data_IF_324182510053
#
_entry.id   IF_324182510053
#
_cell.length_a   1.000
_cell.length_b   1.000
_cell.length_c   1.000
_cell.angle_alpha   90.00
_cell.angle_beta   90.00
_cell.angle_gamma   90.00
#
_symmetry.space_group_name_H-M   'P 1'
#
loop_
_entity.id
_entity.type
_entity.pdbx_description
1 polymer ?
#
# COMPACT_ATOMS: atom_id res chain seq x y z
N UNK A 1 16.64 -21.07 -54.31
CA UNK A 1 17.72 -20.14 -53.73
C UNK A 1 17.49 -19.89 -52.28
N UNK A 2 18.62 -21.00 -51.59
CA UNK A 2 18.22 -20.94 -49.95
C UNK A 2 19.51 -19.88 -49.79
N UNK A 3 19.14 -19.26 -48.86
CA UNK A 3 20.54 -18.67 -47.45
C UNK A 3 19.26 -19.16 -46.09
N UNK A 4 20.22 -19.76 -45.61
CA UNK A 4 20.24 -20.78 -44.34
C UNK A 4 20.81 -19.12 -43.81
N UNK A 5 20.59 -18.85 -42.40
CA UNK A 5 20.68 -17.82 -41.47
C UNK A 5 21.46 -19.53 -40.47
N UNK A 6 22.42 -19.91 -40.21
CA UNK A 6 23.38 -20.84 -39.49
C UNK A 6 23.55 -19.89 -37.83
N UNK A 7 22.83 -20.43 -37.06
CA UNK A 7 22.95 -20.76 -35.52
C UNK A 7 24.14 -21.66 -35.66
N UNK A 8 25.26 -20.64 -35.40
CA UNK A 8 27.12 -20.90 -34.45
C UNK A 8 26.35 -21.28 -33.20
N UNK A 9 26.37 -21.97 -32.23
CA UNK A 9 26.48 -21.72 -31.02
C UNK A 9 28.01 -21.45 -30.82
N UNK A 10 27.74 -20.20 -29.55
CA UNK A 10 28.55 -19.87 -28.49
C UNK A 10 28.91 -20.95 -27.50
N UNK A 11 29.54 -21.69 -27.46
CA UNK A 11 30.78 -22.05 -26.43
C UNK A 11 30.46 -21.34 -24.80
N UNK A 12 30.02 -22.31 -24.09
CA UNK A 12 29.87 -21.82 -22.71
C UNK A 12 31.12 -22.31 -22.45
N UNK A 13 32.04 -21.25 -22.07
CA UNK A 13 32.98 -21.78 -21.06
C UNK A 13 32.64 -22.09 -19.81
N UNK A 14 33.02 -23.35 -19.29
CA UNK A 14 33.27 -23.68 -17.57
C UNK A 14 34.28 -22.88 -16.75
N UNK A 15 33.90 -22.22 -15.97
CA UNK A 15 34.25 -21.59 -15.32
C UNK A 15 33.92 -22.39 -13.83
N UNK A 16 34.44 -23.55 -13.28
CA UNK A 16 34.44 -24.07 -12.18
C UNK A 16 34.95 -23.06 -10.95
N UNK A 17 34.42 -22.44 -10.36
CA UNK A 17 34.65 -21.40 -8.70
C UNK A 17 34.59 -22.59 -7.89
N UNK A 18 35.60 -23.36 -7.65
CA UNK A 18 36.42 -23.68 -6.41
C UNK A 18 36.05 -23.34 -4.82
N UNK A 19 34.96 -24.31 -4.37
CA UNK A 19 35.11 -24.10 -3.18
C UNK A 19 35.84 -23.71 -1.73
N UNK A 20 35.83 -22.49 -1.83
CA UNK A 20 37.22 -21.39 -1.14
C UNK A 20 36.22 -21.44 0.27
N UNK A 21 37.06 -22.72 1.35
CA UNK A 21 36.84 -22.48 2.31
C UNK A 21 36.16 -21.34 3.77
N UNK A 22 35.01 -20.55 3.80
CA UNK A 22 35.11 -19.69 4.59
C UNK A 22 35.86 -20.27 6.07
N UNK A 23 36.74 -19.56 6.73
CA UNK A 23 36.97 -19.37 8.03
C UNK A 23 36.07 -19.48 9.17
N UNK A 24 35.69 -20.31 9.68
CA UNK A 24 34.49 -20.56 10.80
C UNK A 24 35.07 -19.70 12.12
N UNK A 25 34.75 -18.23 12.14
CA UNK A 25 34.34 -17.59 12.66
C UNK A 25 34.07 -17.50 14.23
N UNK A 26 35.04 -18.23 15.32
CA UNK A 26 34.72 -18.37 16.65
C UNK A 26 34.28 -17.33 17.37
N UNK A 27 32.83 -17.37 17.85
CA UNK A 27 32.07 -16.83 18.61
C UNK A 27 32.25 -16.72 19.94
N UNK A 28 33.06 -15.93 20.46
CA UNK A 28 33.75 -16.06 21.77
C UNK A 28 32.70 -16.17 22.66
N UNK A 29 32.77 -17.87 23.67
CA UNK A 29 31.66 -18.02 24.63
C UNK A 29 31.31 -16.48 25.31
N UNK A 30 30.52 -16.58 26.35
CA UNK A 30 29.65 -15.49 27.12
C UNK A 30 30.04 -16.19 28.05
N UNK A 31 30.92 -15.01 29.24
CA UNK A 31 31.28 -15.25 30.49
C UNK A 31 30.34 -15.86 31.41
N UNK A 32 30.42 -16.62 32.39
CA UNK A 32 29.53 -17.12 33.48
C UNK A 32 29.04 -15.99 34.46
N UNK A 33 27.95 -16.19 34.65
CA UNK A 33 27.19 -15.42 35.35
C UNK A 33 27.69 -15.35 36.98
N UNK A 34 29.24 -14.52 37.39
CA UNK A 34 28.92 -14.52 39.02
C UNK A 34 27.93 -13.85 39.69
N UNK A 35 27.25 -13.74 40.41
CA UNK A 35 26.66 -13.30 41.33
C UNK A 35 27.78 -12.91 42.33
N UNK A 36 27.65 -11.30 42.00
CA UNK A 36 28.17 -10.14 43.30
C UNK A 36 27.08 -8.93 42.90
N UNK A 37 26.75 -8.27 43.51
CA UNK A 37 25.56 -7.58 44.03
C UNK A 37 25.11 -6.42 43.05
N UNK A 38 24.31 -5.77 42.54
CA UNK A 38 24.04 -5.05 41.39
C UNK A 38 24.27 -3.76 42.27
N UNK A 39 24.89 -2.63 41.16
CA UNK A 39 25.36 -1.28 40.60
C UNK A 39 24.27 -0.76 41.16
N UNK A 40 24.28 0.15 42.72
CA UNK A 40 23.17 0.75 43.37
C UNK A 40 23.40 2.13 41.78
N UNK A 41 21.75 2.06 41.01
CA UNK A 41 21.28 3.27 40.92
C UNK A 41 21.36 4.42 41.55
N UNK A 42 21.61 5.61 41.28
CA UNK A 42 22.02 6.86 42.17
C UNK A 42 20.54 6.81 42.62
N UNK A 43 20.04 6.71 43.80
CA UNK A 43 18.83 7.33 44.64
C UNK A 43 18.45 9.10 43.71
N UNK A 44 16.87 8.77 43.69
CA UNK A 44 16.31 10.64 43.03
C UNK A 44 16.85 11.41 44.23
N UNK A 45 16.33 12.93 43.91
CA UNK A 45 16.26 13.36 45.17
C UNK A 45 15.03 13.08 45.72
N UNK A 46 14.57 13.16 46.61
CA UNK A 46 13.06 13.01 47.28
C UNK A 46 12.31 13.79 46.88
N UNK A 47 11.13 13.57 45.72
CA UNK A 47 9.83 14.25 45.99
C UNK A 47 8.82 13.34 46.53
N UNK A 48 8.38 13.93 47.15
CA UNK A 48 7.02 13.51 47.85
C UNK A 48 5.79 12.38 46.74
N UNK A 49 5.64 11.09 47.19
CA UNK A 49 4.74 10.39 46.38
C UNK A 49 3.65 11.45 46.57
N UNK A 50 3.08 12.37 47.29
CA UNK A 50 2.12 13.08 46.96
C UNK A 50 1.85 13.92 46.28
N UNK A 51 3.17 14.37 46.02
CA UNK A 51 2.89 15.91 44.46
C UNK A 51 2.83 14.94 43.32
N UNK A 52 3.03 13.87 43.19
CA UNK A 52 3.14 13.11 41.67
C UNK A 52 1.76 12.99 41.53
N UNK A 53 0.66 12.19 42.74
CA UNK A 53 -0.38 11.91 42.39
C UNK A 53 -1.45 13.45 42.13
N UNK A 54 -0.76 14.38 42.51
CA UNK A 54 -1.55 16.07 43.04
C UNK A 54 -1.38 16.52 41.60
N UNK A 55 0.02 16.17 40.79
CA UNK A 55 -0.24 16.68 39.61
C UNK A 55 -0.60 15.93 38.50
N UNK A 56 -1.20 14.53 38.21
CA UNK A 56 -1.72 13.42 37.70
C UNK A 56 -3.09 13.91 37.89
N UNK A 57 -3.47 14.35 38.91
CA UNK A 57 -4.83 14.84 39.36
C UNK A 57 -5.31 15.71 38.62
N UNK A 58 -4.76 17.00 38.86
CA UNK A 58 -4.66 18.51 38.39
C UNK A 58 -4.18 18.49 36.81
N UNK A 59 -3.36 17.77 36.06
CA UNK A 59 -3.18 17.57 34.90
C UNK A 59 -4.45 16.44 33.92
N UNK A 60 -5.10 15.87 34.52
CA UNK A 60 -6.27 15.15 33.94
C UNK A 60 -7.38 15.86 33.89
N UNK A 61 -8.00 16.54 34.99
CA UNK A 61 -9.14 17.86 34.93
C UNK A 61 -7.91 18.61 33.87
N UNK A 62 -7.45 19.44 33.37
CA UNK A 62 -6.82 20.20 32.64
C UNK A 62 -7.29 19.51 31.14
N UNK A 63 -6.55 18.41 30.58
CA UNK A 63 -6.74 17.72 29.60
C UNK A 63 -8.00 17.72 29.38
N UNK A 64 -9.12 16.81 30.66
CA UNK A 64 -10.32 16.96 30.50
C UNK A 64 -11.15 18.45 30.07
N UNK A 65 -10.77 19.31 30.66
CA UNK A 65 -11.39 20.91 30.08
C UNK A 65 -11.15 21.06 28.60
N UNK A 66 -10.01 20.35 27.70
CA UNK A 66 -9.81 20.78 26.58
C UNK A 66 -10.09 19.30 25.71
N UNK A 67 -11.31 18.57 26.18
CA UNK A 67 -11.83 17.30 25.61
C UNK A 67 -11.16 16.43 25.14
N UNK A 68 -9.91 15.47 26.13
CA UNK A 68 -8.78 14.79 25.27
C UNK A 68 -9.97 13.52 26.22
N UNK A 69 -9.73 12.65 25.92
CA UNK A 69 -10.46 11.37 26.14
C UNK A 69 -10.14 10.31 27.63
N UNK A 70 -10.68 10.69 28.60
CA UNK A 70 -10.12 9.76 29.61
C UNK A 70 -9.35 8.65 29.59
N UNK A 71 -10.13 7.76 28.91
CA UNK A 71 -9.27 6.08 28.60
C UNK A 71 -8.07 6.19 28.57
N UNK A 72 -7.45 7.59 27.85
CA UNK A 72 -5.92 7.08 26.82
C UNK A 72 -5.44 8.14 28.35
N UNK A 73 -5.37 8.86 28.60
CA UNK A 73 -4.85 9.86 29.59
C UNK A 73 -3.75 9.25 30.34
N UNK A 74 -3.81 8.04 31.57
CA UNK A 74 -3.32 7.45 32.49
C UNK A 74 -1.70 6.83 31.46
N UNK A 75 -2.20 6.37 30.68
CA UNK A 75 -1.36 5.91 29.63
C UNK A 75 -0.28 6.48 28.98
N UNK A 76 -1.22 8.06 28.67
CA UNK A 76 -0.76 8.82 27.68
C UNK A 76 0.71 9.69 29.39
N UNK A 77 -0.02 10.29 30.10
CA UNK A 77 0.78 10.69 31.13
C UNK A 77 2.19 9.80 31.77
N UNK A 78 1.88 8.36 31.88
CA UNK A 78 3.03 7.48 32.42
C UNK A 78 4.15 7.28 31.13
N UNK A 79 3.46 7.37 30.07
CA UNK A 79 4.54 7.32 28.76
C UNK A 79 5.51 8.47 28.66
N UNK A 80 4.82 9.63 29.23
CA UNK A 80 4.90 11.01 29.32
C UNK A 80 5.62 11.79 30.42
N UNK A 81 6.64 11.41 30.98
CA UNK A 81 7.11 11.89 32.79
C UNK A 81 7.41 13.10 32.53
N UNK A 82 8.39 13.83 31.78
CA UNK A 82 8.69 15.01 31.20
C UNK A 82 7.05 15.84 31.77
N UNK A 83 5.98 15.50 31.56
CA UNK A 83 4.80 16.34 31.86
C UNK A 83 4.82 16.49 33.43
N UNK A 84 4.97 15.23 33.75
CA UNK A 84 4.99 14.88 35.39
C UNK A 84 5.59 16.08 36.09
N UNK A 85 6.68 16.74 35.43
CA UNK A 85 7.97 17.45 36.28
C UNK A 85 7.63 18.72 35.90
N UNK A 86 7.07 19.17 35.13
CA UNK A 86 6.08 20.49 34.56
C UNK A 86 4.62 20.81 35.46
N UNK A 87 5.12 22.18 35.34
CA UNK A 87 3.69 23.10 36.49
C UNK A 87 2.57 22.62 35.60
N UNK A 88 1.14 22.36 36.22
CA UNK A 88 0.24 22.40 35.50
C UNK A 88 -0.23 23.81 34.87
N UNK A 89 0.43 24.49 35.12
CA UNK A 89 0.14 26.41 34.88
C UNK A 89 1.08 26.47 33.36
N UNK A 90 1.73 25.96 33.40
CA UNK A 90 2.54 26.12 32.13
C UNK A 90 2.17 25.24 31.33
N UNK A 91 1.63 24.01 30.95
CA UNK A 91 0.98 23.04 30.46
C UNK A 91 -0.26 23.60 29.72
N UNK A 92 -1.13 24.85 30.71
CA UNK A 92 -2.10 25.51 30.48
C UNK A 92 -1.97 26.34 29.49
N UNK A 93 -0.83 27.20 29.71
CA UNK A 93 -0.22 28.53 29.06
C UNK A 93 0.01 27.70 27.61
N UNK A 94 0.81 26.11 27.86
CA UNK A 94 1.20 26.15 26.23
C UNK A 94 0.18 25.68 25.24
N UNK A 95 -0.95 24.97 26.50
CA UNK A 95 -2.20 24.90 25.50
C UNK A 95 -3.37 25.76 25.07
N UNK A 96 -2.90 27.15 25.71
CA UNK A 96 -3.65 28.41 25.24
C UNK A 96 -2.99 28.97 24.17
N UNK A 97 -1.47 28.84 23.82
CA UNK A 97 -0.53 29.18 23.12
C UNK A 97 -1.06 28.57 21.73
N UNK A 98 -1.21 26.72 22.11
CA UNK A 98 -1.99 25.85 20.78
C UNK A 98 -2.96 26.63 19.89
N UNK A 99 -3.72 26.59 21.08
CA UNK A 99 -5.27 27.16 20.59
C UNK A 99 -5.10 29.22 20.07
N UNK A 100 -4.01 29.61 20.35
CA UNK A 100 -4.09 31.28 19.87
C UNK A 100 -3.38 30.68 18.11
N UNK A 101 -2.49 30.08 18.40
CA UNK A 101 -2.13 29.20 17.22
C UNK A 101 -3.15 29.09 15.98
N UNK A 102 -3.53 28.18 16.10
CA UNK A 102 -4.88 27.98 14.92
C UNK A 102 -5.91 27.02 16.04
N UNK A 103 -7.37 27.78 16.20
CA UNK A 103 -8.49 26.77 16.86
C UNK A 103 -8.81 25.93 16.10
N UNK A 104 -8.21 24.54 16.44
CA UNK A 104 -9.10 23.46 15.75
C UNK A 104 -8.95 22.25 17.13
N UNK A 105 -9.45 21.43 17.27
CA UNK A 105 -9.38 20.64 18.81
C UNK A 105 -8.75 19.46 17.64
N UNK A 106 -8.86 18.83 16.44
CA UNK A 106 -7.84 17.98 16.26
C UNK A 106 -6.72 18.47 15.63
N UNK A 107 -5.67 19.61 15.44
CA UNK A 107 -4.97 19.96 15.39
C UNK A 107 -4.46 19.91 17.04
N UNK A 108 -4.86 20.15 17.86
CA UNK A 108 -4.66 20.21 19.37
C UNK A 108 -4.13 18.68 19.86
N UNK A 109 -5.41 17.95 19.33
CA UNK A 109 -5.10 16.67 20.06
C UNK A 109 -3.94 15.44 18.94
N UNK A 110 -4.14 16.37 17.61
CA UNK A 110 -2.65 15.88 16.66
C UNK A 110 -1.44 16.25 17.22
N UNK A 111 -1.36 17.42 17.56
CA UNK A 111 0.06 17.48 18.23
C UNK A 111 0.62 17.23 19.32
N UNK A 112 -0.66 17.02 20.67
CA UNK A 112 -0.22 16.88 21.69
C UNK A 112 -0.05 15.01 21.75
N UNK A 113 -1.07 14.34 20.58
CA UNK A 113 -0.61 12.91 21.03
C UNK A 113 0.94 12.48 19.97
N UNK A 114 1.31 13.14 18.47
CA UNK A 114 2.10 12.45 18.10
C UNK A 114 3.54 13.27 18.77
N UNK A 115 3.90 14.44 19.41
CA UNK A 115 5.16 15.19 19.84
C UNK A 115 4.24 15.19 20.85
N UNK A 116 4.64 14.79 22.09
CA UNK A 116 3.91 15.62 23.71
C UNK A 116 4.83 16.14 24.02
N UNK A 117 6.62 16.30 23.53
CA UNK A 117 7.29 17.54 23.83
C UNK A 117 7.21 18.81 23.80
N UNK A 118 6.43 19.14 22.63
CA UNK A 118 5.82 20.57 21.94
C UNK A 118 5.55 21.15 23.55
N UNK A 119 4.91 20.49 24.25
CA UNK A 119 4.00 21.28 25.44
C UNK A 119 4.89 21.90 26.34
N UNK A 120 6.19 21.95 26.03
CA UNK A 120 7.40 22.31 26.97
C UNK A 120 6.72 24.14 27.01
N UNK A 121 6.93 25.11 27.66
CA UNK A 121 6.31 26.39 27.53
C UNK A 121 7.29 27.25 27.33
N UNK A 122 8.46 26.94 27.73
CA UNK A 122 9.83 27.66 26.53
C UNK A 122 10.05 27.87 24.98
N UNK A 123 9.31 26.56 24.69
CA UNK A 123 9.77 26.13 23.44
C UNK A 123 8.48 26.96 22.71
N UNK A 124 7.46 26.76 22.99
CA UNK A 124 6.06 27.48 22.15
C UNK A 124 5.98 28.95 22.54
N UNK A 125 6.56 29.26 23.38
CA UNK A 125 6.76 30.89 23.49
C UNK A 125 8.14 31.12 22.46
N UNK A 126 8.89 30.81 22.54
CA UNK A 126 9.45 30.90 21.55
C UNK A 126 9.21 30.76 19.41
N UNK A 127 8.30 29.59 19.34
CA UNK A 127 7.97 29.54 18.37
C UNK A 127 6.58 30.16 18.40
N UNK A 128 5.56 30.79 19.32
CA UNK A 128 4.63 31.58 19.36
C UNK A 128 5.27 33.34 18.43
N UNK A 129 6.08 33.42 19.26
CA UNK A 129 6.58 34.92 18.23
C UNK A 129 7.07 34.86 17.16
N UNK A 130 7.68 33.17 16.26
CA UNK A 130 8.30 33.06 15.42
C UNK A 130 7.02 32.95 14.27
N UNK A 131 5.78 32.64 14.60
CA UNK A 131 4.83 32.18 13.57
C UNK A 131 4.00 33.03 13.95
N UNK A 132 4.02 34.01 14.78
CA UNK A 132 3.03 35.20 15.19
C UNK A 132 3.71 36.37 13.66
N UNK A 133 5.04 36.47 13.82
CA UNK A 133 5.77 37.23 12.56
C UNK A 133 5.69 36.57 11.67
N UNK A 134 6.10 35.71 11.00
CA UNK A 134 5.66 34.76 9.58
C UNK A 134 4.51 34.75 9.20
N UNK A 135 3.19 35.54 9.33
CA UNK A 135 2.21 36.35 9.27
C UNK A 135 1.07 34.90 8.60
N UNK A 136 0.59 34.41 9.53
CA UNK A 136 -0.21 32.69 9.54
C UNK A 136 -1.34 32.74 8.64
N UNK A 137 -1.94 33.63 7.63
CA UNK A 137 -2.49 33.94 7.02
C UNK A 137 -2.58 33.07 5.84
N UNK A 138 -1.81 32.39 5.51
CA UNK A 138 -1.55 31.76 4.32
C UNK A 138 -0.79 30.17 4.61
N UNK A 139 -0.46 29.44 5.96
CA UNK A 139 0.16 28.36 6.34
C UNK A 139 -0.47 27.15 6.86
N UNK A 140 -0.56 26.06 6.28
CA UNK A 140 -1.88 25.46 6.76
C UNK A 140 -1.28 24.71 8.41
N UNK A 141 -2.61 24.36 9.03
CA UNK A 141 -2.24 24.26 10.16
C UNK A 141 -1.63 22.28 10.50
N UNK A 142 -1.63 21.35 9.03
CA UNK A 142 -0.68 20.57 9.14
C UNK A 142 1.05 20.74 9.03
N UNK A 143 1.14 22.08 8.36
CA UNK A 143 2.38 22.42 8.14
C UNK A 143 2.94 23.00 9.53
N UNK A 144 2.41 23.51 10.28
CA UNK A 144 2.58 24.12 11.73
C UNK A 144 2.38 23.09 12.49
N UNK A 145 1.97 22.01 12.53
CA UNK A 145 2.15 20.76 13.48
C UNK A 145 3.13 20.24 13.20
N UNK A 146 4.13 19.71 11.85
CA UNK A 146 5.03 19.38 11.25
C UNK A 146 6.52 19.92 11.27
N UNK A 147 6.10 21.41 11.38
CA UNK A 147 6.80 22.06 11.48
C UNK A 147 7.90 22.29 13.11
N UNK A 148 6.49 21.98 14.11
CA UNK A 148 6.77 22.28 15.91
C UNK A 148 7.43 20.56 15.51
N UNK A 149 6.70 19.67 15.09
CA UNK A 149 7.28 18.00 15.28
C UNK A 149 8.79 17.97 14.95
N UNK A 150 8.94 18.78 13.89
CA UNK A 150 10.23 17.81 13.45
C UNK A 150 11.71 19.39 14.14
N UNK A 151 11.04 20.32 14.64
CA UNK A 151 11.61 21.43 15.74
C UNK A 151 11.46 21.07 16.28
N UNK A 152 11.26 20.47 17.64
CA UNK A 152 11.72 19.52 18.42
C UNK A 152 12.43 18.18 18.44
N UNK A 153 11.86 17.35 17.47
CA UNK A 153 13.25 16.30 17.00
C UNK A 153 14.47 16.51 16.98
N UNK A 154 14.92 17.63 15.99
CA UNK A 154 16.23 18.34 16.14
C UNK A 154 16.96 19.54 16.41
N UNK A 155 15.69 20.18 17.65
CA UNK A 155 16.27 21.44 18.29
C UNK A 155 16.41 22.09 17.11
N UNK A 156 15.49 22.87 16.14
CA UNK A 156 15.58 23.76 15.07
C UNK A 156 14.87 24.92 15.99
N UNK A 157 15.56 26.18 15.45
CA UNK A 157 14.85 27.77 16.28
C UNK A 157 13.74 27.55 15.00
N UNK A 158 12.92 28.72 15.19
CA UNK A 158 12.11 29.54 14.52
C UNK A 158 12.61 30.57 13.25
N UNK A 159 13.98 30.72 13.67
CA UNK A 159 14.95 31.27 12.38
C UNK A 159 15.37 30.47 11.32
N UNK A 160 15.39 29.00 11.54
CA UNK A 160 15.96 27.69 10.49
C UNK A 160 14.83 27.99 9.50
N UNK A 161 13.34 27.75 10.26
CA UNK A 161 12.34 27.57 9.27
C UNK A 161 12.86 28.78 8.24
N UNK A 162 12.89 30.10 8.80
CA UNK A 162 12.79 31.55 7.97
C UNK A 162 13.10 31.59 7.07
N UNK A 163 14.52 31.20 7.40
CA UNK A 163 15.65 30.42 6.37
C UNK A 163 15.34 29.98 5.13
N UNK A 164 14.17 28.73 6.06
CA UNK A 164 14.15 27.82 4.30
C UNK A 164 13.32 28.19 3.88
N UNK A 165 12.00 29.22 4.31
CA UNK A 165 11.23 29.76 3.90
C UNK A 165 11.58 30.67 2.67
N UNK A 166 12.14 31.50 3.17
CA UNK A 166 13.04 32.48 2.43
C UNK A 166 14.20 31.91 1.24
N UNK A 167 14.27 30.81 1.33
CA UNK A 167 15.73 30.33 0.30
C UNK A 167 14.13 29.60 -0.85
N UNK A 168 13.08 28.86 -0.50
CA UNK A 168 12.53 28.28 -1.31
C UNK A 168 11.29 29.36 -1.55
N UNK A 169 10.98 30.35 -1.21
CA UNK A 169 10.20 31.72 -2.31
C UNK A 169 11.12 32.16 -3.52
N UNK A 170 13.06 32.41 -2.38
CA UNK A 170 14.06 32.84 -3.28
C UNK A 170 14.14 31.88 -4.74
N UNK A 171 13.60 30.84 -4.87
CA UNK A 171 13.98 29.73 -5.85
C UNK A 171 12.31 29.67 -6.78
N UNK A 172 11.78 31.09 -6.64
CA UNK A 172 10.77 30.93 -7.22
C UNK A 172 9.48 30.00 -7.21
N UNK A 173 9.42 28.86 -6.18
CA UNK A 173 8.46 28.14 -6.06
C UNK A 173 6.93 29.39 -5.42
N UNK A 174 5.74 28.75 -6.28
CA UNK A 174 4.68 29.19 -5.35
C UNK A 174 4.27 29.08 -4.41
N UNK A 175 3.62 29.43 -3.30
CA UNK A 175 3.20 29.57 -1.91
C UNK A 175 2.38 27.91 -1.83
N UNK A 176 1.83 27.49 -3.17
CA UNK A 176 0.95 26.23 -3.05
C UNK A 176 1.99 24.92 -3.15
N UNK A 177 3.30 25.17 -4.07
CA UNK A 177 4.16 24.27 -3.58
C UNK A 177 5.00 24.36 -2.59
N UNK A 178 5.74 25.58 -2.02
CA UNK A 178 6.04 25.88 -0.72
C UNK A 178 5.31 24.92 0.27
N UNK A 179 4.50 25.38 0.46
CA UNK A 179 2.67 24.78 1.57
C UNK A 179 2.94 23.23 1.35
N UNK A 180 2.81 22.28 0.45
CA UNK A 180 2.81 21.22 0.21
C UNK A 180 3.80 20.56 0.00
N UNK A 181 5.07 20.87 0.10
CA UNK A 181 6.79 20.95 0.68
C UNK A 181 5.98 20.72 1.63
N UNK A 182 6.23 21.96 3.07
CA UNK A 182 6.72 21.33 4.21
C UNK A 182 5.49 20.83 4.82
N UNK A 183 4.15 20.56 3.98
CA UNK A 183 3.08 19.50 4.54
C UNK A 183 3.60 18.02 4.45
N UNK A 184 4.10 17.94 3.49
CA UNK A 184 4.50 16.40 3.06
C UNK A 184 6.14 15.92 3.38
N UNK A 185 6.70 16.94 3.63
CA UNK A 185 7.92 16.39 3.44
C UNK A 185 8.80 18.18 4.25
N UNK A 186 8.54 17.82 5.63
CA UNK A 186 8.89 18.76 6.42
C UNK A 186 10.49 19.29 7.65
N UNK A 187 10.95 17.68 6.98
CA UNK A 187 12.19 17.40 6.87
C UNK A 187 13.60 18.87 5.93
N UNK A 188 12.19 19.14 4.77
CA UNK A 188 13.27 20.28 4.31
C UNK A 188 13.57 21.71 4.79
N UNK A 189 13.34 21.78 6.38
CA UNK A 189 14.14 23.02 6.81
C UNK A 189 15.17 22.78 7.52
N UNK A 190 15.49 21.21 7.25
CA UNK A 190 17.04 21.13 7.57
C UNK A 190 17.94 20.58 6.06
N UNK A 191 17.51 21.38 4.79
CA UNK A 191 17.78 21.04 3.75
C UNK A 191 18.31 22.54 3.46
N UNK A 192 20.05 22.19 2.94
CA UNK A 192 20.17 23.82 2.17
C UNK A 192 19.66 24.30 1.10
N UNK A 193 19.97 25.26 0.87
CA UNK A 193 19.59 25.85 0.03
C UNK A 193 19.83 25.37 -1.31
N UNK A 194 20.84 25.06 -1.68
CA UNK A 194 22.08 24.69 -2.52
C UNK A 194 21.20 23.25 -2.67
N UNK A 195 21.18 22.61 -2.16
CA UNK A 195 20.86 21.04 -2.13
C UNK A 195 19.18 20.93 -2.90
N UNK A 196 18.11 22.10 -2.69
CA UNK A 196 17.12 22.32 -3.43
C UNK A 196 17.16 22.95 -4.85
N UNK A 197 18.22 23.91 -5.04
CA UNK A 197 18.60 24.03 -5.89
C UNK A 197 19.31 22.98 -7.33
N UNK A 198 20.27 22.92 -6.43
CA UNK A 198 20.82 21.13 -7.75
C UNK A 198 19.69 20.57 -7.94
N UNK A 199 18.70 19.97 -7.63
CA UNK A 199 17.14 19.26 -7.96
C UNK A 199 17.00 19.76 -9.00
N UNK A 200 16.31 21.34 -8.97
CA UNK A 200 15.77 22.14 -9.91
C UNK A 200 16.55 22.32 -10.77
N UNK A 201 17.59 22.33 -10.77
CA UNK A 201 18.87 22.81 -11.76
C UNK A 201 19.20 21.15 -12.62
N UNK A 202 19.07 20.01 -11.87
CA UNK A 202 18.70 18.79 -12.49
C UNK A 202 17.71 18.40 -13.43
N UNK A 203 16.49 18.65 -12.78
CA UNK A 203 15.26 18.60 -13.66
C UNK A 203 14.97 19.69 -14.78
N UNK A 204 15.73 20.90 -14.85
CA UNK A 204 15.78 21.58 -15.78
C UNK A 204 16.68 21.13 -16.49
N UNK A 205 17.86 20.41 -16.08
CA UNK A 205 19.01 19.59 -17.41
C UNK A 205 18.04 18.98 -18.11
N UNK A 206 17.25 17.62 -17.58
CA UNK A 206 16.49 16.66 -18.20
C UNK A 206 15.79 17.27 -19.64
N UNK A 207 15.26 18.42 -18.97
CA UNK A 207 14.15 19.53 -19.95
C UNK A 207 13.38 19.65 -19.11
N UNK A 208 12.77 19.79 -18.22
CA UNK A 208 11.85 20.33 -17.78
C UNK A 208 12.01 21.32 -17.70
N UNK A 209 10.54 22.31 -17.92
CA UNK A 209 10.31 23.87 -17.79
C UNK A 209 10.21 24.67 -16.12
N UNK A 210 10.45 25.13 -15.99
CA UNK A 210 10.68 25.95 -14.69
C UNK A 210 9.47 26.19 -14.22
N UNK A 211 7.83 26.45 -15.22
CA UNK A 211 7.11 26.69 -14.58
C UNK A 211 6.45 25.30 -14.50
N UNK A 212 6.68 24.05 -14.48
CA UNK A 212 6.35 22.23 -14.53
C UNK A 212 7.04 22.24 -13.36
N UNK A 213 8.03 22.57 -12.77
CA UNK A 213 8.79 22.49 -11.38
C UNK A 213 8.04 22.52 -10.55
N UNK A 214 6.85 23.65 -10.09
CA UNK A 214 5.59 23.94 -9.46
C UNK A 214 5.31 22.77 -9.14
N UNK A 215 5.02 21.77 -9.99
CA UNK A 215 3.84 21.22 -10.29
C UNK A 215 4.13 19.53 -9.88
N UNK A 216 5.85 19.67 -10.37
CA UNK A 216 6.30 18.44 -9.62
C UNK A 216 6.46 18.42 -8.32
N UNK A 217 7.08 19.59 -7.51
CA UNK A 217 6.67 19.53 -6.33
C UNK A 217 5.55 19.29 -5.64
N UNK A 218 4.67 20.17 -6.37
CA UNK A 218 3.09 20.10 -5.52
C UNK A 218 2.82 18.44 -5.12
N UNK A 219 2.82 17.65 -6.50
CA UNK A 219 2.45 16.24 -6.50
C UNK A 219 3.21 15.30 -5.76
N UNK A 220 4.48 15.28 -5.76
CA UNK A 220 6.02 14.82 -5.40
C UNK A 220 6.55 15.22 -4.54
N UNK A 221 6.78 16.03 -3.44
CA UNK A 221 7.63 16.54 -2.66
C UNK A 221 8.77 15.67 -2.40
N UNK A 222 8.70 14.69 -2.67
CA UNK A 222 9.53 13.22 -2.02
C UNK A 222 10.79 13.05 -2.27
N UNK A 223 10.51 13.82 -3.86
CA UNK A 223 12.07 14.05 -4.69
C UNK A 223 13.00 14.75 -3.87
N UNK A 224 12.34 15.63 -3.09
CA UNK A 224 13.66 16.24 -2.08
C UNK A 224 14.45 15.61 -1.12
N UNK A 225 13.97 14.34 -0.80
CA UNK A 225 14.35 13.15 0.16
C UNK A 225 15.71 12.20 -0.75
N UNK A 226 15.70 12.26 -2.06
CA UNK A 226 16.64 11.46 -2.85
C UNK A 226 17.82 12.10 -3.05
N UNK A 227 18.69 11.74 -3.24
CA UNK A 227 20.31 11.53 -3.51
C UNK A 227 20.35 11.58 -4.86
N UNK A 228 20.93 13.39 -5.33
CA UNK A 228 21.52 13.38 -6.47
C UNK A 228 22.14 12.50 -7.13
N UNK A 229 23.29 11.94 -6.12
CA UNK A 229 24.55 10.64 -6.68
C UNK A 229 24.60 9.57 -6.96
N UNK A 230 23.50 9.26 -5.87
CA UNK A 230 23.36 7.32 -5.46
C UNK A 230 21.91 7.08 -5.84
N UNK A 231 20.72 7.98 -6.32
CA UNK A 231 19.86 7.30 -6.65
C UNK A 231 19.18 8.71 -7.91
N UNK A 232 19.23 9.51 -8.22
CA UNK A 232 18.77 10.25 -9.61
C UNK A 232 19.35 10.01 -10.70
N UNK A 233 21.12 10.36 -10.37
CA UNK A 233 21.50 10.46 -11.47
C UNK A 233 21.62 8.66 -12.18
N UNK A 234 21.99 8.14 -10.71
CA UNK A 234 21.56 6.18 -11.40
C UNK A 234 20.05 6.29 -12.76
N UNK A 235 19.81 6.13 -11.58
CA UNK A 235 18.21 6.13 -12.14
C UNK A 235 17.82 6.89 -13.48
N UNK A 236 18.31 7.67 -14.04
CA UNK A 236 18.44 8.51 -15.33
C UNK A 236 19.23 7.20 -16.10
N UNK A 237 20.39 7.14 -16.01
CA UNK A 237 21.33 6.44 -16.63
C UNK A 237 20.52 5.01 -17.07
N UNK A 238 19.51 4.19 -16.37
CA UNK A 238 19.05 3.19 -16.54
C UNK A 238 17.78 3.55 -17.68
N UNK A 239 17.48 4.71 -17.42
CA UNK A 239 16.14 4.89 -18.18
C UNK A 239 16.72 5.28 -19.84
N UNK A 240 18.08 5.34 -20.20
CA UNK A 240 18.61 5.97 -21.08
C UNK A 240 19.98 4.43 -21.50
N UNK A 241 19.86 3.73 -20.53
CA UNK A 241 20.57 2.29 -20.67
C UNK A 241 19.46 1.51 -21.92
N UNK A 242 18.31 1.93 -21.35
CA UNK A 242 16.53 1.06 -21.19
C UNK A 242 16.32 1.49 -22.66
N UNK A 243 17.04 2.61 -23.14
CA UNK A 243 16.74 3.16 -24.76
C UNK A 243 15.67 3.88 -24.58
N UNK A 244 14.98 4.94 -23.62
CA UNK A 244 14.16 5.53 -23.75
C UNK A 244 14.79 7.54 -23.64
N UNK A 245 14.55 7.74 -24.71
CA UNK A 245 15.34 9.36 -24.85
C UNK A 245 14.34 10.31 -23.96
N UNK A 246 15.17 11.25 -23.76
CA UNK A 246 15.08 12.50 -22.45
C UNK A 246 13.53 12.91 -22.45
N UNK A 247 13.15 13.10 -23.49
CA UNK A 247 11.66 13.70 -24.15
C UNK A 247 10.28 12.16 -23.44
N UNK A 248 10.72 11.20 -23.89
CA UNK A 248 9.76 10.18 -23.50
C UNK A 248 9.84 10.11 -22.06
N UNK A 249 11.21 10.31 -21.59
CA UNK A 249 11.22 10.43 -19.71
C UNK A 249 10.39 11.41 -19.29
N UNK A 250 10.31 12.89 -19.59
CA UNK A 250 10.32 14.22 -19.32
C UNK A 250 8.51 13.98 -19.68
N UNK A 251 7.92 13.81 -20.59
CA UNK A 251 6.43 13.34 -20.79
C UNK A 251 5.78 12.82 -19.53
N UNK A 252 6.30 11.36 -19.22
CA UNK A 252 6.61 10.56 -18.08
C UNK A 252 6.07 11.25 -16.84
N UNK A 253 6.95 11.70 -16.48
CA UNK A 253 7.50 12.47 -15.06
C UNK A 253 6.49 13.67 -15.13
N UNK A 254 6.61 14.83 -16.29
CA UNK A 254 5.09 15.16 -15.74
C UNK A 254 3.51 14.49 -15.65
N UNK A 255 3.15 13.84 -15.74
CA UNK A 255 2.22 13.25 -16.17
C UNK A 255 2.06 12.32 -14.77
N UNK A 256 3.29 11.60 -14.15
CA UNK A 256 3.40 11.10 -12.83
C UNK A 256 4.59 11.30 -11.97
N UNK A 257 5.23 12.50 -11.13
CA UNK A 257 6.59 12.50 -10.79
C UNK A 257 6.31 11.67 -10.11
N UNK A 258 5.70 10.44 -9.60
CA UNK A 258 6.04 9.43 -8.64
C UNK A 258 7.06 8.66 -9.07
N UNK A 259 7.06 8.20 -10.52
CA UNK A 259 8.09 7.67 -11.47
C UNK A 259 9.43 8.35 -11.01
N UNK A 260 10.19 9.11 -10.63
CA UNK A 260 11.45 9.72 -9.78
C UNK A 260 11.39 9.01 -8.44
N UNK A 261 10.21 8.15 -7.98
CA UNK A 261 10.81 7.42 -6.56
C UNK A 261 11.12 6.14 -6.86
N UNK A 262 11.06 5.80 -8.41
CA UNK A 262 11.59 3.96 -8.77
C UNK A 262 13.03 4.00 -7.98
N UNK A 263 12.63 2.47 -7.47
CA UNK A 263 14.85 2.35 -7.47
C UNK A 263 15.02 1.46 -8.59
N UNK A 264 16.62 1.73 -8.49
CA UNK A 264 17.49 1.74 -9.55
C UNK A 264 16.82 0.09 -10.49
N UNK A 265 16.61 -0.34 -11.72
CA UNK A 265 16.88 -2.00 -11.52
C UNK A 265 15.29 -2.26 -11.56
N UNK A 266 14.22 -1.29 -11.44
CA UNK A 266 12.49 -2.10 -10.73
C UNK A 266 11.78 -2.02 -12.49
N UNK A 267 12.15 -0.57 -12.87
CA UNK A 267 11.75 -0.80 -14.35
C UNK A 267 12.12 -1.64 -15.47
N UNK A 268 13.68 -2.26 -15.65
CA UNK A 268 13.98 -2.98 -16.49
C UNK A 268 13.99 -4.30 -15.82
N UNK A 269 13.55 -4.71 -14.50
CA UNK A 269 12.44 -6.06 -14.11
C UNK A 269 10.66 -6.00 -14.98
N UNK A 270 10.13 -4.83 -14.77
CA UNK A 270 9.21 -4.97 -15.23
C UNK A 270 9.28 -5.05 -16.99
N UNK A 271 9.68 -4.61 -17.64
CA UNK A 271 9.97 -4.56 -18.89
C UNK A 271 10.45 -6.00 -19.41
N UNK A 272 11.34 -6.77 -18.60
CA UNK A 272 11.69 -7.90 -18.96
C UNK A 272 10.67 -8.93 -18.95
N UNK A 273 9.56 -8.75 -18.23
CA UNK A 273 8.25 -9.05 -17.83
C UNK A 273 7.65 -9.34 -19.00
N UNK A 274 7.25 -7.85 -19.25
CA UNK A 274 6.24 -7.28 -20.61
C UNK A 274 7.08 -7.71 -21.98
N UNK A 275 8.16 -8.24 -21.84
CA UNK A 275 8.83 -9.05 -23.06
C UNK A 275 8.97 -10.44 -23.79
N UNK A 276 8.63 -11.02 -21.81
CA UNK A 276 8.13 -12.53 -22.27
C UNK A 276 6.73 -12.35 -22.01
N UNK A 277 5.82 -11.59 -22.13
CA UNK A 277 4.24 -11.88 -22.25
C UNK A 277 3.55 -12.25 -23.36
N UNK A 278 2.64 -13.18 -23.17
CA UNK A 278 2.08 -14.12 -24.16
C UNK A 278 0.91 -13.99 -23.80
N UNK A 279 0.16 -12.56 -24.81
CA UNK A 279 -1.20 -12.88 -24.35
C UNK A 279 -1.91 -12.54 -25.85
N UNK A 280 -3.07 -11.95 -25.62
CA UNK A 280 -4.20 -11.51 -27.08
C UNK A 280 -3.77 -10.39 -27.52
N UNK A 281 -3.31 -10.23 -28.96
CA UNK A 281 -3.01 -9.26 -29.58
C UNK A 281 -3.92 -7.80 -28.89
N UNK A 282 -5.13 -8.15 -28.57
CA UNK A 282 -5.94 -6.79 -28.05
C UNK A 282 -6.12 -6.62 -26.97
N UNK A 283 -5.02 -7.19 -25.81
CA UNK A 283 -4.85 -6.79 -24.68
C UNK A 283 -3.26 -6.44 -24.91
N UNK A 284 -2.33 -7.02 -25.51
CA UNK A 284 -0.82 -6.25 -25.90
C UNK A 284 -1.04 -5.10 -26.41
N UNK A 285 -1.74 -4.96 -27.59
CA UNK A 285 -1.64 -3.38 -27.90
C UNK A 285 -2.87 -2.61 -26.66
N UNK A 286 -3.75 -2.62 -26.09
CA UNK A 286 -4.16 -2.28 -24.61
C UNK A 286 -3.03 -1.89 -23.87
N UNK A 287 -2.06 -2.58 -23.50
CA UNK A 287 -1.03 -2.73 -22.52
C UNK A 287 0.22 -1.45 -23.15
N UNK A 288 0.40 -1.85 -24.43
CA UNK A 288 1.44 -0.65 -25.07
C UNK A 288 0.85 0.52 -25.79
N UNK A 289 -0.46 0.67 -25.28
CA UNK A 289 -1.16 1.77 -25.98
C UNK A 289 -0.52 3.28 -25.64
N UNK A 290 0.25 3.32 -24.57
CA UNK A 290 0.81 4.77 -24.03
C UNK A 290 2.03 4.44 -23.74
N UNK A 291 2.67 3.68 -24.51
CA UNK A 291 3.97 3.62 -24.86
C UNK A 291 4.60 2.37 -23.53
N UNK A 292 5.91 1.57 -24.53
CA UNK A 292 6.49 0.53 -23.42
C UNK A 292 7.07 1.80 -22.00
N UNK A 293 7.31 2.76 -21.58
CA UNK A 293 7.72 3.03 -20.86
C UNK A 293 6.88 2.72 -19.41
N UNK A 294 5.71 3.38 -19.96
CA UNK A 294 4.28 3.80 -19.72
C UNK A 294 3.90 2.16 -18.54
N UNK A 295 3.66 1.21 -19.76
CA UNK A 295 3.46 -0.53 -19.85
C UNK A 295 4.56 -0.88 -18.52
N UNK A 296 5.49 -0.78 -18.62
CA UNK A 296 6.43 -1.03 -17.64
C UNK A 296 6.63 -0.46 -15.91
N UNK A 297 6.09 0.61 -16.35
CA UNK A 297 5.89 1.31 -14.79
C UNK A 297 4.17 1.09 -14.32
N UNK A 298 3.37 0.57 -15.04
CA UNK A 298 1.66 0.06 -15.10
C UNK A 298 2.10 -1.37 -13.97
N UNK A 299 2.89 -2.28 -14.80
CA UNK A 299 3.21 -3.12 -13.78
C UNK A 299 3.96 -3.02 -12.77
N UNK A 300 4.88 -2.17 -12.08
CA UNK A 300 5.32 -1.64 -11.01
C UNK A 300 4.38 -1.13 -10.24
N UNK A 301 3.69 -0.45 -10.78
CA UNK A 301 2.49 0.37 -9.50
C UNK A 301 1.28 -1.35 -8.98
N UNK A 302 1.03 -1.78 -10.00
CA UNK A 302 0.15 -3.49 -9.77
C UNK A 302 1.21 -4.24 -8.63
N UNK A 303 2.31 -4.44 -9.05
CA UNK A 303 3.36 -5.24 -8.36
C UNK A 303 3.05 -5.27 -6.48
N UNK A 304 3.40 -3.64 -6.66
CA UNK A 304 3.34 -3.02 -5.51
C UNK A 304 2.36 -3.20 -4.20
N UNK A 305 1.35 -2.76 -4.92
CA UNK A 305 0.17 -3.15 -4.49
C UNK A 305 -0.22 -4.43 -4.32
N UNK A 306 0.24 -5.42 -5.18
CA UNK A 306 0.26 -6.91 -4.90
C UNK A 306 0.97 -7.14 -3.31
N UNK A 307 2.30 -6.60 -3.24
CA UNK A 307 3.09 -6.65 -2.42
C UNK A 307 2.56 -6.17 -0.60
N UNK A 308 1.88 -4.52 -0.92
CA UNK A 308 1.36 -4.63 0.22
C UNK A 308 -0.05 -5.32 0.54
N UNK A 309 -0.78 -6.25 -0.35
CA UNK A 309 -1.44 -7.24 0.48
C UNK A 309 -0.66 -8.19 0.70
N UNK A 310 0.32 -8.70 0.87
CA UNK A 310 1.18 -9.93 1.54
C UNK A 310 2.24 -10.34 0.81
N UNK A 311 1.73 -10.84 -0.80
CA UNK A 311 2.15 -11.29 -1.92
C UNK A 311 3.91 -11.10 -1.70
N UNK A 312 4.51 -12.03 -2.22
CA UNK A 312 6.10 -11.69 -2.59
C UNK A 312 6.24 -10.78 -4.18
N UNK A 313 7.36 -10.49 -4.70
CA UNK A 313 7.10 -9.98 -5.78
C UNK A 313 7.14 -10.88 -6.67
N UNK A 314 7.88 -12.19 -6.43
CA UNK A 314 7.96 -12.87 -7.32
C UNK A 314 6.57 -13.75 -7.54
N UNK A 315 5.75 -13.94 -6.64
CA UNK A 315 4.14 -13.95 -6.85
C UNK A 315 3.54 -13.39 -7.69
N UNK A 316 3.58 -11.76 -7.11
CA UNK A 316 3.09 -10.81 -7.79
C UNK A 316 3.40 -10.47 -9.67
N UNK A 317 4.75 -10.91 -9.97
CA UNK A 317 4.97 -10.97 -11.55
C UNK A 317 4.56 -12.22 -11.77
N UNK A 318 4.41 -13.50 -11.52
CA UNK A 318 3.55 -14.55 -11.89
C UNK A 318 2.34 -14.20 -11.99
N UNK A 319 1.31 -13.56 -10.84
CA UNK A 319 0.31 -13.44 -11.59
C UNK A 319 0.07 -12.84 -12.31
N UNK A 320 0.95 -11.49 -12.90
CA UNK A 320 0.33 -10.65 -13.99
C UNK A 320 0.98 -10.99 -15.26
N UNK A 321 1.96 -11.70 -14.94
CA UNK A 321 2.04 -12.92 -16.50
C UNK A 321 1.55 -13.62 -16.78
N UNK A 322 0.52 -14.43 -16.06
CA UNK A 322 -0.33 -15.50 -15.98
C UNK A 322 -1.85 -14.43 -16.27
N UNK A 323 -2.10 -13.38 -16.14
CA UNK A 323 -2.94 -12.65 -15.94
C UNK A 323 -2.84 -11.35 -16.37
N UNK A 324 -2.30 -11.00 -17.94
CA UNK A 324 -2.04 -9.57 -18.26
C UNK A 324 -3.46 -8.77 -18.07
N UNK A 325 -4.39 -9.03 -18.18
CA UNK A 325 -5.91 -8.14 -17.96
C UNK A 325 -5.75 -7.19 -16.81
N UNK A 326 -4.88 -7.54 -15.84
CA UNK A 326 -4.95 -6.88 -14.42
C UNK A 326 -3.95 -5.40 -14.75
N UNK A 327 -3.33 -5.54 -15.43
CA UNK A 327 -2.75 -4.35 -16.01
C UNK A 327 -3.89 -3.16 -16.45
N UNK A 328 -4.68 -3.43 -16.96
CA UNK A 328 -6.05 -2.87 -17.56
C UNK A 328 -6.76 -2.39 -16.64
N UNK A 329 -7.12 -2.95 -15.45
CA UNK A 329 -7.74 -2.41 -14.73
C UNK A 329 -7.14 -1.19 -13.96
N UNK A 330 -7.96 -0.22 -13.25
CA UNK A 330 -7.73 0.88 -12.55
C UNK A 330 -7.10 -0.28 -11.02
N UNK A 331 -5.92 0.79 -10.12
CA UNK A 331 -5.85 0.55 -8.93
C UNK A 331 -6.63 0.17 -7.74
N UNK A 332 -7.76 1.11 -8.11
CA UNK A 332 -8.82 0.88 -6.90
C UNK A 332 -9.70 -0.63 -6.88
N UNK A 333 -9.48 -0.58 -8.34
CA UNK A 333 -10.50 -2.04 -8.40
C UNK A 333 -10.24 -3.20 -7.72
N UNK A 334 -8.93 -3.65 -8.39
CA UNK A 334 -7.69 -4.38 -7.84
C UNK A 334 -7.88 -4.65 -6.55
N UNK A 335 -7.79 -3.26 -5.64
CA UNK A 335 -7.73 -3.50 -4.22
C UNK A 335 -9.15 -3.94 -3.75
N UNK A 336 -10.53 -3.28 -4.16
CA UNK A 336 -11.58 -3.89 -4.28
C UNK A 336 -11.48 -5.48 -3.91
N UNK A 337 -11.11 -6.12 -5.25
CA UNK A 337 -10.80 -7.36 -5.62
C UNK A 337 -10.45 -8.11 -4.45
N UNK A 338 -9.17 -7.50 -4.27
CA UNK A 338 -8.26 -8.28 -3.07
C UNK A 338 -9.36 -8.03 -1.22
N UNK A 339 -9.85 -6.69 -1.05
CA UNK A 339 -10.29 -6.89 0.14
C UNK A 339 -11.83 -7.65 0.40
N UNK A 340 -11.83 -7.84 -0.95
CA UNK A 340 -13.48 -8.63 -0.82
C UNK A 340 -13.17 -9.58 -0.54
N UNK A 341 -12.47 -10.68 -1.48
CA UNK A 341 -11.21 -11.75 -1.56
C UNK A 341 -10.99 -11.85 -0.02
N UNK A 342 -10.19 -11.07 0.64
CA UNK A 342 -9.66 -11.45 2.28
C UNK A 342 -10.77 -11.22 3.36
N UNK A 343 -11.56 -10.33 2.85
CA UNK A 343 -12.42 -9.71 4.24
C UNK A 343 -14.12 -10.22 4.47
N UNK A 344 -14.40 -10.76 3.09
CA UNK A 344 -15.98 -10.90 2.61
C UNK A 344 -15.81 -13.02 2.30
N UNK A 345 -14.55 -13.43 1.39
CA UNK A 345 -14.68 -14.84 1.01
C UNK A 345 -13.42 -15.16 2.30
N UNK A 346 -12.83 -14.85 3.35
CA UNK A 346 -11.88 -15.24 3.91
C UNK A 346 -10.60 -16.68 3.13
N UNK A 347 -10.54 -16.15 1.96
CA UNK A 347 -9.33 -16.73 1.69
C UNK A 347 -8.43 -16.09 2.11
N UNK A 348 -7.02 -16.74 1.65
CA UNK A 348 -5.68 -16.61 1.94
C UNK A 348 -4.99 -15.59 0.62
N UNK A 349 -4.60 -14.73 0.33
CA UNK A 349 -3.81 -13.68 -0.58
C UNK A 349 -2.99 -14.73 -1.72
N UNK A 350 -2.66 -15.86 -1.32
CA UNK A 350 -1.64 -16.31 -2.09
C UNK A 350 -2.59 -17.30 -2.58
N UNK A 351 -3.66 -17.61 -2.62
CA UNK A 351 -4.57 -18.06 -3.80
C UNK A 351 -4.81 -17.59 -5.38
N UNK A 352 -4.14 -16.17 -5.07
CA UNK A 352 -4.23 -15.49 -6.36
C UNK A 352 -3.16 -15.66 -7.22
N UNK A 353 -2.08 -16.84 -6.66
CA UNK A 353 -0.90 -17.45 -7.52
C UNK A 353 -1.80 -18.39 -8.72
N UNK A 354 -2.40 -18.99 -7.57
CA UNK A 354 -3.06 -20.43 -7.87
C UNK A 354 -4.19 -20.12 -9.30
N UNK A 355 -5.26 -19.11 -9.01
CA UNK A 355 -6.55 -18.39 -9.64
C UNK A 355 -5.85 -17.02 -9.63
N UNK A 356 -5.12 -16.43 -10.61
CA UNK A 356 -4.50 -15.46 -11.41
C UNK A 356 -5.99 -14.75 -12.08
N UNK A 357 -6.73 -15.41 -12.59
CA UNK A 357 -8.01 -14.95 -13.40
C UNK A 357 -9.07 -14.39 -12.67
N UNK A 358 -9.24 -14.49 -11.42
CA UNK A 358 -9.83 -13.52 -10.25
C UNK A 358 -9.76 -12.36 -10.86
N UNK A 359 -8.08 -11.55 -10.86
CA UNK A 359 -8.28 -10.08 -10.84
C UNK A 359 -8.34 -10.12 -12.36
N UNK A 360 -8.35 -11.51 -12.86
CA UNK A 360 -9.03 -10.37 -14.68
C UNK A 360 -10.84 -10.79 -14.81
N UNK A 361 -11.31 -11.05 -14.08
CA UNK A 361 -12.81 -11.32 -14.24
C UNK A 361 -13.62 -9.87 -13.77
N UNK A 362 -14.95 -10.04 -14.28
CA UNK A 362 -15.57 -8.93 -13.78
C UNK A 362 -16.03 -9.10 -12.16
N UNK A 363 -16.07 -7.65 -11.61
CA UNK A 363 -16.00 -7.65 -10.33
C UNK A 363 -17.42 -7.94 -9.77
N UNK A 364 -18.74 -7.20 -10.33
CA UNK A 364 -19.92 -6.77 -10.23
C UNK A 364 -21.18 -7.98 -10.61
N UNK A 365 -20.37 -7.95 -12.02
CA UNK A 365 -21.27 -9.17 -12.91
C UNK A 365 -20.85 -10.20 -12.68
N UNK A 366 -19.71 -10.80 -12.35
CA UNK A 366 -19.59 -12.22 -11.96
C UNK A 366 -18.65 -12.75 -10.38
N UNK A 367 -17.71 -12.02 -9.64
CA UNK A 367 -17.68 -12.18 -8.97
C UNK A 367 -18.75 -11.97 -7.68
N UNK A 368 -19.21 -11.03 -7.28
CA UNK A 368 -20.07 -10.93 -6.15
C UNK A 368 -21.52 -11.58 -6.21
N UNK A 369 -22.16 -11.92 -7.73
CA UNK A 369 -23.50 -13.20 -7.87
C UNK A 369 -23.25 -14.27 -7.61
N UNK A 370 -22.22 -14.47 -8.12
CA UNK A 370 -21.70 -16.14 -7.71
C UNK A 370 -21.29 -16.19 -6.31
N UNK A 371 -21.01 -15.55 -5.82
CA UNK A 371 -20.05 -15.69 -4.26
C UNK A 371 -21.63 -15.66 -3.52
N UNK A 372 -22.32 -15.03 -3.65
CA UNK A 372 -23.65 -14.42 -3.09
C UNK A 372 -24.71 -15.86 -3.15
N UNK A 373 -24.93 -16.20 -4.44
CA UNK A 373 -25.46 -17.63 -4.44
C UNK A 373 -24.89 -18.79 -3.69
N UNK A 374 -23.58 -18.98 -3.55
CA UNK A 374 -22.57 -19.94 -3.14
C UNK A 374 -22.91 -19.60 -1.62
N UNK A 375 -22.60 -18.45 -0.63
CA UNK A 375 -23.10 -17.87 0.62
C UNK A 375 -24.41 -18.21 1.10
N UNK A 376 -25.52 -17.95 -0.10
CA UNK A 376 -26.92 -18.80 0.51
C UNK A 376 -27.06 -20.29 0.40
N UNK A 377 -26.83 -21.24 -0.83
CA UNK A 377 -26.75 -22.50 -0.86
C UNK A 377 -25.73 -22.77 0.83
N UNK A 378 -24.67 -22.21 1.31
CA UNK A 378 -23.68 -22.74 2.58
C UNK A 378 -24.86 -22.51 3.14
N UNK A 379 -25.94 -21.44 3.47
CA UNK A 379 -26.50 -21.09 4.91
C UNK A 379 -27.50 -21.70 5.56
N UNK A 380 -27.97 -22.44 4.09
CA UNK A 380 -29.42 -23.82 3.61
C UNK A 380 -28.44 -25.07 3.73
N UNK A 381 -27.43 -25.53 3.73
CA UNK A 381 -26.97 -26.58 3.91
C UNK A 381 -27.27 -27.59 2.54
N UNK A 382 -27.50 -26.62 1.46
CA UNK A 382 -27.14 -27.12 0.02
C UNK A 382 -26.03 -27.41 -1.04
N UNK A 383 -25.38 -27.10 -0.23
CA UNK A 383 -23.58 -27.88 -0.68
C UNK A 383 -23.17 -28.91 -0.12
N UNK A 384 -23.16 -30.19 -0.99
CA UNK A 384 -22.38 -31.01 -0.32
C UNK A 384 -20.80 -31.00 0.06
N UNK A 385 -20.45 -29.98 -0.86
CA UNK A 385 -18.69 -29.99 -0.82
C UNK A 385 -18.18 -28.39 -0.74
N UNK A 386 -17.62 -27.95 -0.12
CA UNK A 386 -16.84 -26.50 -0.41
C UNK A 386 -16.78 -25.86 -1.73
N UNK A 387 -16.99 -24.99 -2.09
CA UNK A 387 -16.90 -24.61 -3.05
C UNK A 387 -15.17 -23.77 -3.48
N UNK A 388 -14.12 -24.45 -4.18
CA UNK A 388 -13.20 -23.24 -3.81
C UNK A 388 -12.95 -22.09 -4.54
N UNK A 389 -12.36 -21.17 -5.06
CA UNK A 389 -11.95 -20.15 -5.46
C UNK A 389 -12.01 -20.68 -7.24
N UNK A 390 -11.44 -21.39 -7.22
CA UNK A 390 -10.76 -22.15 -9.11
C UNK A 390 -12.52 -22.38 -9.29
N UNK A 391 -12.71 -23.23 -8.81
CA UNK A 391 -14.48 -23.69 -9.48
C UNK A 391 -15.43 -22.28 -9.47
N UNK A 392 -15.37 -21.35 -8.61
CA UNK A 392 -16.16 -19.92 -8.56
C UNK A 392 -15.95 -19.15 -9.94
N UNK A 393 -14.81 -19.62 -9.88
CA UNK A 393 -13.85 -18.12 -11.53
C UNK A 393 -14.01 -19.05 -12.65
N UNK A 394 -13.49 -20.55 -13.18
CA UNK A 394 -12.70 -20.86 -13.99
C UNK A 394 -14.66 -21.42 -14.36
N UNK A 395 -15.56 -21.55 -13.55
CA UNK A 395 -16.58 -21.94 -13.97
C UNK A 395 -17.20 -21.14 -15.26
N UNK A 396 -18.14 -22.15 -16.44
CA UNK A 396 -19.05 -20.80 -17.39
C UNK A 396 -19.87 -20.45 -16.79
N UNK A 397 -20.50 -19.18 -17.16
CA UNK A 397 -21.95 -18.92 -16.72
C UNK A 397 -23.34 -20.08 -17.21
N UNK A 398 -23.33 -20.43 -17.77
CA UNK A 398 -24.11 -21.81 -18.03
C UNK A 398 -23.66 -22.55 -17.06
N UNK A 399 -22.88 -23.31 -16.69
CA UNK A 399 -22.08 -24.52 -16.00
C UNK A 399 -22.30 -23.82 -14.20
N UNK A 400 -22.49 -22.85 -14.26
CA UNK A 400 -22.00 -22.42 -13.07
C UNK A 400 -24.20 -22.00 -12.60
N UNK A 401 -24.85 -21.46 -13.73
CA UNK A 401 -26.12 -21.50 -13.33
C UNK A 401 -27.01 -22.54 -13.20
N UNK A 402 -26.53 -23.66 -13.78
CA UNK A 402 -26.82 -25.46 -13.72
C UNK A 402 -26.75 -25.90 -12.58
N UNK A 403 -25.60 -25.53 -12.18
CA UNK A 403 -25.26 -26.33 -11.00
C UNK A 403 -25.49 -25.71 -9.68
N UNK A 404 -26.11 -24.04 -9.36
CA UNK A 404 -26.27 -23.60 -8.29
C UNK A 404 -27.35 -22.41 -8.09
N UNK A 405 -27.88 -22.55 -9.34
CA UNK A 405 -29.02 -21.43 -9.37
C UNK A 405 -30.19 -21.79 -10.28
N UNK A 406 -30.35 -23.02 -11.26
CA UNK A 406 -31.60 -23.29 -11.52
C UNK A 406 -32.21 -24.70 -11.23
N UNK A 407 -31.39 -25.41 -9.91
CA UNK A 407 -31.96 -26.15 -9.32
C UNK A 407 -32.61 -25.36 -7.59
N UNK A 408 -32.06 -24.15 -7.81
CA UNK A 408 -32.84 -23.42 -6.51
C UNK A 408 -33.12 -21.93 -6.30
N UNK A 409 -34.62 -22.18 -6.55
CA UNK A 409 -35.61 -20.96 -7.75
C UNK A 409 -35.66 -19.57 -6.80
N UNK A 410 -34.73 -20.09 -5.09
CA UNK A 410 -34.48 -18.61 -4.47
C UNK A 410 -32.80 -18.00 -5.07
N UNK A 411 -32.21 -18.47 -5.29
CA UNK A 411 -31.04 -18.39 -5.98
C UNK A 411 -30.89 -17.78 -7.57
N UNK A 412 -32.23 -17.67 -7.79
CA UNK A 412 -32.37 -16.87 -9.14
C UNK A 412 -32.84 -15.45 -9.20
N UNK A 413 -33.54 -15.03 -8.19
CA UNK A 413 -33.53 -14.08 -7.46
C UNK A 413 -32.15 -13.70 -7.12
N UNK A 414 -31.58 -14.06 -6.35
CA UNK A 414 -30.03 -13.64 -5.67
C UNK A 414 -29.03 -13.30 -7.50
N UNK A 415 -29.34 -14.27 -7.96
CA UNK A 415 -28.25 -13.99 -9.35
C UNK A 415 -28.81 -13.29 -10.34
N UNK A 416 -30.03 -13.51 -10.69
CA UNK A 416 -30.93 -12.26 -11.65
C UNK A 416 -30.89 -11.20 -11.39
N UNK A 417 -30.69 -10.37 -10.12
CA UNK A 417 -30.74 -8.72 -9.71
C UNK A 417 -29.09 -8.57 -10.22
N UNK A 418 -28.60 -9.21 -10.54
CA UNK A 418 -27.17 -8.94 -11.02
C UNK A 418 -26.87 -8.92 -12.35
N UNK A 419 -28.06 -9.79 -13.14
CA UNK A 419 -27.44 -10.13 -14.14
C UNK A 419 -28.65 -9.10 -15.15
N UNK A 420 -28.31 -8.00 -15.06
CA UNK A 420 -29.72 -7.17 -15.84
C UNK A 420 -30.40 -7.95 -17.44
N UNK A 421 -31.30 -6.80 -17.52
CA UNK A 421 -32.36 -7.69 -18.58
C UNK A 421 -31.88 -8.35 -19.50
N UNK A 422 -31.55 -9.79 -19.66
CA UNK A 422 -31.39 -10.20 -20.98
C UNK A 422 -32.70 -10.78 -20.71
N UNK A 423 -33.71 -10.81 -21.69
CA UNK A 423 -34.68 -11.97 -21.92
C UNK A 423 -33.99 -13.54 -22.25
N UNK A 424 -33.58 -14.46 -21.79
CA UNK A 424 -33.16 -15.33 -22.50
C UNK A 424 -34.30 -16.24 -22.63
N UNK A 425 -34.91 -16.11 -23.99
CA UNK A 425 -35.51 -16.72 -24.80
C UNK A 425 -35.68 -18.41 -24.77
N UNK A 426 -36.24 -18.68 -23.69
CA UNK A 426 -36.27 -20.11 -23.04
C UNK A 426 -36.67 -20.94 -24.60
N UNK A 427 -35.55 -21.59 -25.55
CA UNK A 427 -36.23 -22.38 -26.55
C UNK A 427 -36.51 -24.09 -26.08
N UNK A 428 -36.86 -23.71 -24.61
CA UNK A 428 -37.58 -25.54 -24.33
C UNK A 428 -38.38 -24.79 -22.65
N UNK A 429 -39.71 -25.08 -22.79
CA UNK A 429 -40.62 -25.18 -21.92
C UNK A 429 -40.22 -25.82 -20.75
N UNK A 430 -39.88 -25.04 -19.19
CA UNK A 430 -39.34 -25.64 -17.99
C UNK A 430 -40.47 -26.06 -17.58
N UNK A 431 -40.03 -27.73 -17.30
CA UNK A 431 -40.49 -28.57 -17.12
C UNK A 431 -40.39 -30.20 -17.84
N UNK A 432 -39.89 -29.92 -18.68
CA UNK A 432 -39.23 -32.10 -19.54
C UNK A 432 -38.74 -32.29 -18.75
N UNK A 433 -38.20 -32.23 -17.94
CA UNK A 433 -37.07 -33.07 -17.28
C UNK A 433 -37.81 -34.10 -16.41
N UNK A 434 -38.74 -33.10 -15.59
CA UNK A 434 -40.04 -34.02 -14.85
C UNK A 434 -40.68 -34.96 -15.48
N UNK A 435 -41.03 -35.01 -17.06
CA UNK A 435 -41.53 -36.21 -17.43
C UNK A 435 -40.47 -36.72 -18.02
N UNK A 436 -39.30 -36.89 -17.92
CA UNK A 436 -38.31 -38.09 -17.69
C UNK A 436 -37.92 -38.91 -16.42
N UNK A 437 -39.11 -39.07 -15.79
CA UNK A 437 -38.76 -40.14 -14.74
C UNK A 437 -38.60 -41.18 -15.53
N UNK A 438 -36.92 -41.97 -14.94
CA UNK A 438 -37.08 -43.71 -15.39
C UNK A 438 -37.59 -44.34 -15.72
N UNK A 439 -37.95 -45.16 -16.64
CA UNK A 439 -39.21 -45.95 -15.93
C UNK A 439 -38.39 -46.86 -14.98
N UNK A 440 -39.46 -46.93 -13.96
CA UNK A 440 -38.63 -48.16 -12.96
C UNK A 440 -39.35 -49.54 -13.79
N UNK A 441 -37.84 -50.18 -14.16
CA UNK A 441 -37.91 -51.43 -14.63
C UNK A 441 -38.32 -52.72 -13.20
N UNK A 442 -39.21 -53.18 -13.16
CA UNK A 442 -39.73 -54.00 -12.47
C UNK A 442 -37.87 -55.40 -12.30
N UNK A 443 -37.16 -54.65 -11.61
CA UNK A 443 -36.39 -55.78 -11.31
C UNK A 443 -36.48 -57.59 -11.55
N UNK A 444 -36.29 -58.07 -12.60
CA UNK A 444 -36.83 -59.59 -12.44
C UNK A 444 -35.45 -60.44 -11.55
N UNK A 445 -35.98 -61.61 -11.16
CA UNK A 445 -35.33 -62.49 -10.42
C UNK A 445 -33.98 -62.81 -11.10
N UNK A 446 -33.81 -63.02 -12.52
CA UNK A 446 -32.29 -62.66 -13.09
C UNK A 446 -31.49 -61.51 -12.75
N UNK A 447 -31.98 -60.37 -12.83
CA UNK A 447 -31.26 -59.12 -12.81
C UNK A 447 -30.96 -58.65 -11.63
N UNK A 448 -31.32 -59.35 -10.58
CA UNK A 448 -30.64 -59.57 -9.04
C UNK A 448 -29.92 -60.31 -8.62
N UNK A 449 -29.70 -61.57 -9.36
CA UNK A 449 -29.01 -62.31 -9.38
C UNK A 449 -28.07 -62.00 -9.99
N UNK A 450 -27.92 -61.40 -11.55
CA UNK A 450 -26.83 -60.51 -12.06
C UNK A 450 -25.99 -60.10 -10.96
N UNK A 451 -26.23 -58.93 -10.38
CA UNK A 451 -26.26 -57.84 -9.13
C UNK A 451 -25.69 -58.87 -8.25
N UNK A 452 -26.00 -59.92 -7.69
CA UNK A 452 -25.36 -60.67 -6.56
C UNK A 452 -24.03 -61.29 -6.95
N UNK A 453 -23.90 -61.80 -8.33
CA UNK A 453 -22.89 -62.71 -8.69
C UNK A 453 -21.79 -61.39 -9.24
N UNK A 454 -22.37 -60.00 -9.61
CA UNK A 454 -21.52 -58.81 -9.59
C UNK A 454 -20.81 -58.76 -8.42
N UNK A 455 -21.26 -58.71 -7.58
CA UNK A 455 -20.85 -58.03 -6.33
C UNK A 455 -19.73 -59.00 -5.90
N UNK A 456 -20.29 -60.28 -5.69
CA UNK A 456 -19.38 -61.48 -5.41
C UNK A 456 -18.09 -61.21 -5.90
N UNK A 457 -18.04 -61.17 -7.32
CA UNK A 457 -16.60 -61.12 -8.17
C UNK A 457 -15.51 -59.72 -7.68
N UNK A 458 -16.17 -58.71 -6.92
CA UNK A 458 -15.33 -57.60 -6.09
C UNK A 458 -15.05 -57.54 -4.88
N UNK A 459 -15.16 -58.90 -4.27
CA UNK A 459 -14.19 -58.98 -3.06
C UNK A 459 -13.45 -60.05 -2.68
#
# INVERSE_FOLDING_TARGET
>A
MAIRFLVRPSVYSLITFTTATIPSLQIPKPPAFSTSPKPQIPRPPDFSQKTYHMNVVSLSNLFQRYRFPPCKLHTFLTRNRFLLNSHSADIEKSLKILISLKPCQDFLHSVVNNCPRVLELEFLKKWEMGISEMGASHVSWITIQNVLEVSRKFDLDPNDFYRCLQCLKGLRLSDSAVNRVLETFPMVIMMSGDQIRDRIEFLVGIGIQRNEIDRIFQWFPGILAYSMENKLKPLFSEFEDLGFSTDVVRKEILRDPRILGLEVGELSKCLRMLRSLKCRVAIDEKIFRQGVFRAGYEVKLRVDVLHKYGLTYRDAFTILWKEPRVMLYQIEDIKKKIEFLINRMKFDVLCLVEVPEYLGVNFEKQIVPRYSAIEYLRSKGGLGDEVGLKALIKCSRMRFYNLYVKPYPECEKIYGRFAGDVEVKNRHPVGMWKLFKPQKYRESKEDVQNIKCFMETLV
#
